data_IF_473988358017
#
_entry.id   IF_473988358017
#
_cell.length_a   1.000
_cell.length_b   1.000
_cell.length_c   1.000
_cell.angle_alpha   90.00
_cell.angle_beta   90.00
_cell.angle_gamma   90.00
#
_symmetry.space_group_name_H-M   'P 1'
#
loop_
_entity.id
_entity.type
_entity.pdbx_description
1 polymer ?
#
# COMPACT_ATOMS: atom_id res chain seq x y z
N UNK A 1 -3.76 -9.69 -3.30
CA UNK A 1 -4.19 -8.90 -3.62
C UNK A 1 -3.07 -7.71 -4.63
N UNK A 2 -2.28 -7.10 -3.46
CA UNK A 2 -1.81 -6.03 -4.01
C UNK A 2 -0.51 -6.35 -5.16
N UNK A 3 0.03 -7.63 -5.21
CA UNK A 3 1.23 -7.53 -6.21
C UNK A 3 0.01 -7.79 -7.58
N UNK A 4 -1.00 -8.02 -8.22
CA UNK A 4 -1.74 -8.27 -8.81
C UNK A 4 -2.43 -6.54 -9.01
N UNK A 5 -2.35 -5.77 -8.28
CA UNK A 5 -3.04 -4.19 -8.51
C UNK A 5 -1.48 -3.43 -8.96
N UNK A 6 -0.16 -3.53 -8.37
CA UNK A 6 0.42 -3.12 -8.63
C UNK A 6 1.10 -3.51 -10.37
N UNK A 7 0.91 -4.66 -10.77
CA UNK A 7 1.22 -5.15 -12.15
C UNK A 7 0.38 -4.67 -13.13
N UNK A 8 -0.96 -4.20 -12.53
CA UNK A 8 -1.94 -3.80 -13.81
C UNK A 8 -1.58 -2.20 -13.66
N UNK A 9 -0.83 -1.74 -12.66
CA UNK A 9 -0.43 -0.13 -12.32
C UNK A 9 0.47 -0.26 -13.52
N UNK A 10 1.60 -1.03 -13.40
CA UNK A 10 2.79 -1.02 -13.77
C UNK A 10 2.65 -1.26 -15.63
N UNK A 11 1.34 -1.69 -16.32
CA UNK A 11 0.93 -2.34 -17.20
C UNK A 11 0.08 -0.88 -17.90
N UNK A 12 0.34 0.34 -17.02
CA UNK A 12 -0.51 1.49 -17.20
C UNK A 12 -1.99 1.26 -17.15
N UNK A 13 -2.61 0.45 -16.18
CA UNK A 13 -4.29 0.31 -16.58
C UNK A 13 -4.64 0.85 -14.92
N UNK A 14 -4.01 2.08 -14.71
CA UNK A 14 -4.06 3.24 -13.56
C UNK A 14 -5.32 3.27 -13.50
N UNK A 15 -6.31 3.46 -13.77
CA UNK A 15 -8.08 4.22 -14.08
C UNK A 15 -8.88 2.93 -13.70
N UNK A 16 -8.47 1.72 -14.16
CA UNK A 16 -9.20 0.47 -14.01
C UNK A 16 -8.48 0.18 -12.21
N UNK A 17 -7.39 0.39 -11.99
CA UNK A 17 -7.02 0.51 -10.42
C UNK A 17 -7.97 1.36 -9.54
N UNK A 18 -7.56 2.47 -9.87
CA UNK A 18 -8.62 3.18 -9.09
C UNK A 18 -9.98 3.10 -8.86
N UNK A 19 -10.79 2.77 -9.76
CA UNK A 19 -11.93 1.81 -9.83
C UNK A 19 -12.38 0.88 -9.27
N UNK A 20 -11.32 -0.19 -8.90
CA UNK A 20 -11.05 -1.33 -8.18
C UNK A 20 -10.74 -0.76 -6.50
N UNK A 21 -9.76 0.30 -6.25
CA UNK A 21 -9.90 0.64 -4.71
C UNK A 21 -10.82 1.18 -4.20
N UNK A 22 -11.51 1.97 -5.07
CA UNK A 22 -13.25 2.25 -4.49
C UNK A 22 -14.06 1.82 -4.29
N UNK A 23 -14.27 0.63 -5.79
CA UNK A 23 -14.89 -0.31 -5.15
C UNK A 23 -14.96 -1.48 -4.18
N UNK A 24 -13.77 -1.57 -3.56
CA UNK A 24 -13.28 -2.39 -2.59
C UNK A 24 -13.38 -1.82 -1.13
N UNK A 25 -13.03 0.20 -1.22
CA UNK A 25 -13.76 1.20 -0.38
C UNK A 25 -15.36 0.61 0.21
N UNK A 26 -15.84 0.86 -1.05
CA UNK A 26 -17.59 1.07 -0.40
C UNK A 26 -17.79 -0.54 -0.20
N UNK A 27 -17.65 -1.50 -1.28
CA UNK A 27 -18.05 -3.07 -0.59
C UNK A 27 -17.45 -3.40 0.75
N UNK A 28 -16.45 -2.78 1.31
CA UNK A 28 -16.34 -3.08 2.51
C UNK A 28 -16.70 -2.49 3.48
N UNK A 29 -17.08 -1.30 3.37
CA UNK A 29 -18.14 -0.42 4.02
C UNK A 29 -19.51 -1.49 4.43
N UNK A 30 -20.18 -1.30 3.03
CA UNK A 30 -21.15 -2.15 2.83
C UNK A 30 -21.37 -3.40 3.54
N UNK A 31 -20.42 -4.25 3.15
CA UNK A 31 -19.95 -5.89 4.35
C UNK A 31 -20.18 -5.21 5.64
N UNK A 32 -19.33 -4.71 6.06
CA UNK A 32 -19.20 -4.09 7.27
C UNK A 32 -20.03 -3.85 7.98
N UNK A 33 -20.83 -3.06 7.28
CA UNK A 33 -22.68 -2.71 8.18
C UNK A 33 -23.38 -3.65 8.33
N UNK A 34 -23.27 -4.45 6.84
CA UNK A 34 -24.43 -5.82 7.34
C UNK A 34 -23.84 -6.52 8.26
N UNK A 35 -22.83 -7.13 8.22
CA UNK A 35 -21.83 -8.21 9.10
C UNK A 35 -22.21 -7.24 10.42
N UNK A 36 -21.82 -6.36 10.75
CA UNK A 36 -21.48 -5.39 12.56
C UNK A 36 -23.03 -4.94 13.47
N UNK A 37 -23.90 -4.17 12.00
CA UNK A 37 -25.01 -3.42 12.30
C UNK A 37 -26.30 -4.42 12.43
N UNK A 38 -25.93 -4.90 10.69
CA UNK A 38 -27.54 -5.91 10.93
C UNK A 38 -27.23 -7.39 11.31
N UNK A 39 -26.17 -8.30 11.46
CA UNK A 39 -26.02 -9.46 12.13
C UNK A 39 -25.24 -9.34 13.38
N UNK A 40 -25.06 -8.80 13.76
CA UNK A 40 -24.59 -8.11 15.29
C UNK A 40 -22.79 -8.81 15.67
N UNK A 41 -22.15 -9.45 14.06
CA UNK A 41 -21.20 -10.03 14.47
C UNK A 41 -20.20 -9.29 15.33
N UNK A 42 -20.22 -8.06 15.34
CA UNK A 42 -18.98 -6.90 16.27
C UNK A 42 -17.96 -7.17 15.12
N UNK A 43 -16.93 -7.99 16.34
CA UNK A 43 -15.29 -7.17 15.65
C UNK A 43 -14.92 -8.27 14.82
N UNK A 44 -16.02 -9.15 14.78
CA UNK A 44 -15.21 -10.54 13.40
C UNK A 44 -16.20 -9.78 12.42
N UNK A 45 -17.32 -9.12 12.65
CA UNK A 45 -18.32 -9.02 11.11
C UNK A 45 -17.02 -8.04 10.23
N UNK A 46 -16.26 -7.10 11.26
CA UNK A 46 -15.56 -6.58 10.41
C UNK A 46 -14.43 -7.23 10.02
N UNK A 47 -14.26 -8.11 10.61
CA UNK A 47 -12.77 -8.87 10.00
C UNK A 47 -13.16 -9.58 9.10
N UNK A 48 -14.83 -10.47 8.95
CA UNK A 48 -15.53 -11.58 7.89
C UNK A 48 -15.49 -9.89 6.59
N UNK A 49 -16.41 -9.28 7.07
CA UNK A 49 -16.82 -7.92 6.05
C UNK A 49 -15.09 -7.54 5.21
N UNK A 50 -13.82 -7.35 5.49
CA UNK A 50 -12.74 -7.23 5.24
C UNK A 50 -12.36 -8.32 3.55
N UNK A 51 -12.60 -9.50 4.47
CA UNK A 51 -12.34 -10.78 3.48
C UNK A 51 -12.99 -10.79 2.79
N UNK A 52 -14.28 -10.21 2.90
CA UNK A 52 -15.15 -10.96 1.75
C UNK A 52 -14.87 -9.43 0.69
N UNK A 53 -14.88 -8.64 0.90
CA UNK A 53 -14.95 -7.11 -0.23
C UNK A 53 -13.24 -7.47 -0.95
N UNK A 54 -12.08 -7.84 -0.19
CA UNK A 54 -10.66 -8.45 -1.07
C UNK A 54 -11.01 -9.78 -1.56
N UNK A 55 -11.76 -10.42 -1.30
CA UNK A 55 -11.68 -11.57 -2.24
C UNK A 55 -12.56 -11.20 -3.46
N UNK A 56 -14.05 -10.19 -3.11
CA UNK A 56 -14.31 -9.92 -4.57
C UNK A 56 -13.66 -8.96 -5.36
N UNK A 57 -12.79 -8.32 -4.95
CA UNK A 57 -11.77 -7.52 -5.55
C UNK A 57 -10.94 -8.45 -6.58
N UNK A 58 -10.05 -9.43 -5.35
CA UNK A 58 -9.31 -10.61 -6.42
C UNK A 58 -10.15 -11.46 -7.52
N UNK A 59 -11.18 -11.93 -7.28
CA UNK A 59 -12.11 -12.39 -8.12
C UNK A 59 -12.05 -11.59 -9.24
N UNK A 60 -12.37 -10.45 -9.44
CA UNK A 60 -12.86 -9.26 -10.55
C UNK A 60 -11.43 -8.69 -11.38
N UNK A 61 -10.07 -8.42 -10.28
CA UNK A 61 -9.11 -8.92 -11.00
C UNK A 61 -9.08 -9.97 -12.07
N UNK A 62 -8.86 -10.67 -11.15
CA UNK A 62 -8.42 -12.19 -11.96
C UNK A 62 -9.53 -12.84 -13.32
N UNK A 63 -10.73 -12.65 -13.14
CA UNK A 63 -11.26 -12.36 -14.09
C UNK A 63 -11.18 -11.27 -15.74
N UNK A 64 -11.18 -10.00 -14.75
CA UNK A 64 -10.24 -9.33 -15.85
C UNK A 64 -8.91 -9.89 -16.70
N UNK A 65 -8.25 -10.17 -15.89
CA UNK A 65 -6.97 -10.78 -16.48
C UNK A 65 -7.38 -11.99 -17.37
N UNK A 66 -8.13 -12.81 -16.78
CA UNK A 66 -8.80 -13.32 -17.72
C UNK A 66 -9.10 -13.54 -19.37
N UNK A 67 -10.12 -12.53 -19.41
CA UNK A 67 -10.64 -12.38 -20.49
C UNK A 67 -10.63 -10.97 -21.04
N UNK A 68 -9.13 -9.86 -19.90
CA UNK A 68 -8.93 -9.14 -21.16
C UNK A 68 -7.65 -8.94 -21.10
N UNK A 69 -7.02 -8.18 -22.06
CA UNK A 69 -6.24 -7.72 -23.08
C UNK A 69 -4.75 -7.35 -21.99
N UNK A 70 -4.10 -8.15 -21.08
CA UNK A 70 -3.15 -7.79 -20.26
C UNK A 70 -1.87 -8.56 -20.66
N UNK A 71 -0.72 -8.44 -20.40
CA UNK A 71 0.43 -8.88 -20.64
C UNK A 71 0.65 -10.12 -19.72
N UNK A 72 0.22 -10.34 -18.67
CA UNK A 72 0.30 -11.04 -17.53
C UNK A 72 -1.00 -11.99 -17.25
N UNK A 73 -1.27 -12.87 -17.99
CA UNK A 73 -2.11 -14.04 -18.17
C UNK A 73 -1.95 -15.01 -16.99
N UNK A 74 -2.98 -15.63 -16.49
CA UNK A 74 -2.82 -16.93 -15.45
C UNK A 74 -2.35 -18.17 -16.70
N UNK A 75 -2.61 -18.28 -17.70
CA UNK A 75 -2.23 -19.42 -18.87
C UNK A 75 -0.47 -19.28 -18.90
N UNK A 76 -0.50 -18.08 -18.87
CA UNK A 76 1.63 -17.61 -18.73
C UNK A 76 2.64 -18.26 -17.55
N UNK A 77 1.53 -17.90 -16.15
CA UNK A 77 2.49 -18.48 -15.40
C UNK A 77 2.59 -20.00 -15.33
N UNK A 78 1.46 -20.73 -15.90
CA UNK A 78 1.77 -22.85 -15.68
C UNK A 78 2.69 -23.19 -17.24
N UNK A 79 3.11 -21.91 -18.00
CA UNK A 79 4.20 -22.26 -19.25
C UNK A 79 5.05 -22.11 -18.91
N UNK A 80 5.47 -21.35 -18.10
CA UNK A 80 6.95 -20.70 -17.79
C UNK A 80 7.56 -21.12 -16.42
N UNK A 81 8.85 -21.91 -16.47
CA UNK A 81 9.63 -22.24 -15.21
C UNK A 81 9.97 -21.19 -14.02
N UNK A 82 9.29 -21.21 -13.07
CA UNK A 82 9.53 -20.05 -11.76
C UNK A 82 10.48 -20.16 -11.37
N UNK A 83 11.89 -21.29 -11.77
CA UNK A 83 12.97 -21.16 -10.60
C UNK A 83 13.85 -20.67 -10.68
N UNK A 84 13.93 -20.11 -12.02
CA UNK A 84 15.36 -19.56 -12.74
C UNK A 84 15.32 -17.78 -12.26
N UNK A 85 14.45 -17.28 -11.73
CA UNK A 85 14.33 -15.32 -11.78
C UNK A 85 14.05 -15.21 -9.79
N UNK A 86 13.71 -16.20 -9.22
CA UNK A 86 13.72 -15.93 -7.67
C UNK A 86 14.79 -15.06 -7.22
N UNK A 87 16.32 -15.33 -7.08
CA UNK A 87 17.12 -14.42 -6.09
C UNK A 87 17.11 -13.23 -6.75
N UNK A 88 16.57 -12.89 -7.75
CA UNK A 88 16.89 -11.52 -8.42
C UNK A 88 15.35 -10.90 -7.97
N UNK A 89 14.18 -11.50 -8.00
CA UNK A 89 12.98 -10.78 -7.27
C UNK A 89 13.17 -10.71 -5.65
N UNK A 90 14.07 -11.60 -4.81
CA UNK A 90 14.16 -12.07 -3.93
C UNK A 90 15.18 -9.98 -3.31
N UNK A 91 16.25 -10.58 -4.59
CA UNK A 91 17.58 -8.80 -3.93
C UNK A 91 16.76 -7.86 -4.34
N UNK A 92 15.38 -7.81 -5.19
CA UNK A 92 14.95 -6.62 -5.13
C UNK A 92 13.89 -6.28 -4.24
N UNK A 93 13.25 -7.34 -3.48
CA UNK A 93 12.39 -7.09 -2.44
C UNK A 93 12.96 -6.74 -1.21
N UNK A 94 14.20 -7.29 -1.00
CA UNK A 94 14.73 -8.01 0.36
C UNK A 94 15.05 -6.09 1.12
N UNK A 95 15.36 -4.82 0.22
CA UNK A 95 15.58 -3.90 1.16
C UNK A 95 14.05 -3.21 1.47
N UNK A 96 13.04 -3.94 0.57
CA UNK A 96 11.84 -2.86 1.12
C UNK A 96 11.13 -3.58 1.76
N UNK A 97 11.02 -5.05 2.32
CA UNK A 97 10.93 -5.76 3.56
C UNK A 97 11.65 -5.86 4.56
N UNK A 98 12.76 -5.01 4.55
CA UNK A 98 13.78 -5.02 5.70
C UNK A 98 13.50 -3.33 6.22
N UNK A 99 12.85 -1.91 5.46
CA UNK A 99 12.35 -1.01 5.57
C UNK A 99 11.06 -1.00 6.44
N UNK A 100 9.90 -2.27 6.38
CA UNK A 100 9.12 -2.57 7.04
C UNK A 100 9.17 -3.14 8.50
N UNK A 101 10.43 -4.09 8.02
CA UNK A 101 10.98 -4.79 9.51
C UNK A 101 11.45 -3.24 10.34
N UNK A 102 12.22 -2.57 10.03
CA UNK A 102 12.92 -1.49 10.97
C UNK A 102 11.85 -0.57 11.62
N UNK A 103 10.31 -0.43 10.58
CA UNK A 103 9.33 0.62 11.39
C UNK A 103 8.71 -0.13 11.88
N UNK A 104 8.45 -1.82 11.64
CA UNK A 104 7.94 -2.23 13.04
C UNK A 104 8.62 -2.39 14.35
N UNK A 105 9.53 -2.40 14.04
CA UNK A 105 10.60 -3.20 15.46
C UNK A 105 10.96 -1.48 15.78
N UNK A 106 10.83 -0.38 15.39
CA UNK A 106 10.76 0.61 15.79
C UNK A 106 9.35 1.02 16.89
N UNK A 107 8.34 1.04 16.11
CA UNK A 107 7.01 0.93 16.64
C UNK A 107 6.80 0.01 17.84
N UNK A 108 7.60 -1.18 18.36
CA UNK A 108 7.57 -2.10 19.34
C UNK A 108 8.41 -1.50 20.24
N UNK A 109 9.99 -0.97 19.58
CA UNK A 109 10.51 -0.31 20.82
C UNK A 109 10.35 0.78 21.26
N UNK A 110 9.32 1.42 20.72
CA UNK A 110 8.54 2.36 21.56
C UNK A 110 7.96 2.01 22.50
N UNK A 111 7.03 0.92 21.94
CA UNK A 111 5.54 1.22 22.82
C UNK A 111 6.49 0.34 24.05
N UNK A 112 7.34 -0.72 23.96
CA UNK A 112 7.75 -1.50 25.16
C UNK A 112 8.73 -0.51 26.17
N UNK A 113 9.21 0.89 25.80
CA UNK A 113 10.00 2.16 26.53
C UNK A 113 9.40 2.63 27.32
N UNK A 114 8.06 2.59 26.13
CA UNK A 114 6.94 3.42 27.56
C UNK A 114 6.11 2.57 28.34
N UNK A 115 6.33 1.29 28.48
CA UNK A 115 5.90 0.05 29.46
C UNK A 115 6.56 0.35 30.15
N UNK A 116 8.13 -0.08 30.41
CA UNK A 116 9.01 0.37 31.09
C UNK A 116 9.03 1.07 32.18
N UNK A 117 8.94 2.38 31.39
CA UNK A 117 9.02 3.48 32.44
C UNK A 117 7.96 3.84 33.29
N UNK A 118 6.95 2.89 32.97
CA UNK A 118 5.66 2.57 34.48
C UNK A 118 4.98 3.98 35.02
N UNK A 119 5.30 5.40 34.58
CA UNK A 119 4.55 6.15 35.16
C UNK A 119 2.98 6.16 35.18
N UNK A 120 2.62 6.92 36.40
CA UNK A 120 1.54 7.60 36.22
C UNK A 120 0.79 8.46 35.04
N UNK A 121 -0.09 8.17 34.49
CA UNK A 121 -0.27 8.34 33.11
C UNK A 121 -0.01 7.37 31.82
N UNK A 122 1.00 6.28 32.27
CA UNK A 122 0.71 5.52 30.77
C UNK A 122 -0.31 5.07 29.98
N UNK A 123 -1.57 5.20 30.03
CA UNK A 123 -2.65 4.96 29.38
C UNK A 123 -3.07 6.20 28.68
N UNK A 124 -2.54 7.25 29.66
CA UNK A 124 -3.10 8.83 28.68
C UNK A 124 -1.54 8.98 27.40
N UNK A 125 -0.33 8.53 27.73
CA UNK A 125 0.54 8.47 27.44
C UNK A 125 0.71 7.95 25.84
N UNK A 126 0.06 6.12 26.08
CA UNK A 126 0.06 5.14 24.57
C UNK A 126 -1.01 6.45 24.11
N UNK A 127 -2.26 6.50 24.43
CA UNK A 127 -3.26 6.75 24.05
C UNK A 127 -3.10 8.20 23.17
N UNK A 128 -2.30 9.06 23.32
CA UNK A 128 -1.75 10.09 22.48
C UNK A 128 -0.76 9.83 21.63
N UNK A 129 0.18 8.88 21.66
CA UNK A 129 1.14 7.99 20.50
C UNK A 129 0.45 7.54 19.65
N UNK A 130 -0.72 6.99 20.25
CA UNK A 130 -2.13 6.13 19.15
C UNK A 130 -2.47 7.37 17.97
N UNK A 131 -2.96 8.27 18.59
CA UNK A 131 -3.65 9.52 17.86
C UNK A 131 -2.48 10.10 16.97
N UNK A 132 -1.29 10.47 17.41
CA UNK A 132 -0.34 11.11 16.80
C UNK A 132 0.08 10.00 15.62
N UNK A 133 0.07 8.96 15.85
CA UNK A 133 0.85 8.02 15.09
C UNK A 133 -0.27 8.17 13.86
N UNK A 134 -1.52 8.27 13.96
CA UNK A 134 -2.68 8.13 13.05
C UNK A 134 -2.36 9.05 11.95
N UNK A 135 -2.17 10.78 12.93
CA UNK A 135 -2.48 11.97 12.22
C UNK A 135 -0.99 11.69 11.29
N UNK A 136 0.49 11.16 11.59
CA UNK A 136 1.88 11.55 10.29
C UNK A 136 0.86 10.12 9.77
N UNK A 137 0.48 8.60 9.95
CA UNK A 137 -0.37 7.95 8.66
C UNK A 137 -0.86 8.45 7.83
N UNK A 138 -1.74 9.18 8.32
CA UNK A 138 -2.61 9.93 7.28
C UNK A 138 -2.28 11.01 6.09
N UNK A 139 -0.63 11.71 7.32
CA UNK A 139 -0.37 12.58 6.30
C UNK A 139 1.01 12.00 5.27
N UNK A 140 1.23 10.87 5.76
CA UNK A 140 2.20 9.81 4.96
C UNK A 140 1.79 9.47 3.54
N UNK A 141 0.34 9.18 3.52
CA UNK A 141 -0.35 8.44 2.56
C UNK A 141 -0.27 9.40 0.77
N UNK A 142 -0.14 10.58 0.91
CA UNK A 142 -0.01 11.43 -0.37
C UNK A 142 1.64 11.01 -0.80
N UNK A 143 2.31 10.88 0.16
CA UNK A 143 4.43 10.59 -0.59
C UNK A 143 4.16 9.05 -0.73
N UNK A 144 3.21 8.21 -0.18
CA UNK A 144 3.18 7.10 -0.52
C UNK A 144 2.73 6.69 -2.15
N UNK A 145 1.59 7.68 -2.25
CA UNK A 145 1.11 7.57 -3.62
C UNK A 145 2.12 8.30 -4.59
N UNK A 146 2.48 9.44 -4.14
CA UNK A 146 3.79 9.67 -5.14
C UNK A 146 4.86 8.57 -5.11
N UNK A 147 5.17 7.87 -4.29
CA UNK A 147 6.23 6.83 -4.80
C UNK A 147 5.91 5.91 -5.45
N UNK A 148 4.36 5.26 -5.14
CA UNK A 148 4.00 4.32 -6.05
C UNK A 148 4.00 4.81 -7.76
N UNK A 149 3.54 6.27 -7.92
CA UNK A 149 3.46 6.75 -9.19
C UNK A 149 5.22 6.77 -9.98
N UNK A 150 5.80 7.45 -9.10
CA UNK A 150 7.24 7.34 -9.25
C UNK A 150 8.11 6.09 -9.73
N UNK A 151 7.82 5.15 -9.02
CA UNK A 151 8.16 4.01 -9.28
C UNK A 151 7.77 2.87 -10.76
N UNK A 152 6.41 3.38 -11.03
CA UNK A 152 5.90 3.29 -12.43
C UNK A 152 6.81 4.08 -13.92
N UNK A 153 6.71 5.29 -13.50
CA UNK A 153 7.31 6.05 -14.14
C UNK A 153 8.77 5.53 -15.10
N UNK A 154 9.70 5.63 -13.52
CA UNK A 154 10.98 5.45 -13.78
C UNK A 154 11.11 4.34 -14.16
N UNK A 155 10.16 3.16 -13.94
CA UNK A 155 10.91 1.60 -14.42
C UNK A 155 10.11 1.33 -15.92
N UNK A 156 9.17 2.41 -16.29
CA UNK A 156 8.85 2.82 -18.01
C UNK A 156 9.99 3.41 -18.63
N UNK A 157 10.22 4.50 -18.30
CA UNK A 157 11.22 5.41 -19.01
C UNK A 157 13.16 4.65 -18.69
N UNK A 158 13.16 3.95 -17.36
CA UNK A 158 14.58 2.65 -17.72
C UNK A 158 14.29 1.77 -18.59
N UNK A 159 13.27 1.10 -18.71
CA UNK A 159 13.25 0.11 -19.69
C UNK A 159 13.22 0.44 -21.47
N UNK A 160 12.53 1.57 -21.31
CA UNK A 160 12.99 2.65 -22.63
C UNK A 160 14.40 3.12 -23.14
N UNK A 161 15.32 3.21 -22.05
CA UNK A 161 16.61 3.77 -22.12
C UNK A 161 16.20 5.37 -22.01
N UNK A 162 15.15 6.05 -21.94
CA UNK A 162 15.01 7.56 -21.67
C UNK A 162 15.14 7.45 -20.41
N UNK A 163 16.53 8.22 -20.54
CA UNK A 163 17.18 8.16 -18.77
C UNK A 163 16.92 9.91 -18.37
N UNK A 164 16.94 10.82 -19.58
CA UNK A 164 16.45 12.18 -19.53
C UNK A 164 15.30 12.34 -18.54
N UNK A 165 13.85 11.56 -19.69
CA UNK A 165 12.73 11.36 -18.46
C UNK A 165 12.83 11.24 -17.32
N UNK A 166 13.94 10.10 -17.19
CA UNK A 166 13.41 9.44 -15.74
C UNK A 166 14.02 10.43 -14.57
N UNK A 167 15.53 11.30 -15.21
CA UNK A 167 15.47 12.27 -14.38
C UNK A 167 14.98 13.27 -14.19
N UNK A 168 14.23 13.66 -14.80
CA UNK A 168 13.27 14.90 -15.04
C UNK A 168 12.12 14.57 -14.73
N UNK A 169 11.52 13.72 -14.36
CA UNK A 169 10.88 12.68 -13.52
C UNK A 169 11.42 12.89 -11.77
N UNK A 170 12.31 12.29 -11.53
CA UNK A 170 13.06 12.46 -10.37
C UNK A 170 12.96 13.47 -9.66
N UNK A 171 13.57 14.70 -10.34
CA UNK A 171 13.43 16.18 -9.79
C UNK A 171 12.56 16.97 -9.54
N UNK A 172 11.29 16.24 -10.65
CA UNK A 172 10.37 16.78 -9.93
C UNK A 172 9.15 16.38 -8.95
N UNK A 173 9.25 14.90 -8.54
CA UNK A 173 8.80 14.49 -7.00
C UNK A 173 9.53 14.34 -6.22
N UNK A 174 10.66 14.60 -6.23
CA UNK A 174 11.81 15.29 -5.59
C UNK A 174 10.92 16.71 -4.86
N UNK A 175 10.76 17.75 -5.46
CA UNK A 175 10.12 18.86 -5.19
C UNK A 175 8.96 18.98 -4.79
N UNK A 176 8.33 18.27 -5.34
CA UNK A 176 7.04 18.05 -4.94
C UNK A 176 6.30 17.18 -3.75
N UNK A 177 7.63 16.14 -3.32
CA UNK A 177 7.41 15.67 -1.65
C UNK A 177 8.07 16.99 -1.13
N UNK A 178 9.09 17.81 -1.06
CA UNK A 178 9.82 18.74 -0.35
C UNK A 178 8.60 19.52 0.08
N UNK A 179 8.25 20.03 -0.72
CA UNK A 179 6.64 21.20 -0.87
C UNK A 179 5.47 20.83 0.17
N UNK A 180 5.53 19.28 0.13
CA UNK A 180 4.30 18.75 1.13
C UNK A 180 4.78 18.48 2.30
N UNK A 181 5.73 18.19 2.34
CA UNK A 181 6.37 18.08 3.69
C UNK A 181 6.81 19.53 4.28
N UNK A 182 6.94 20.20 3.66
CA UNK A 182 7.04 21.99 4.22
C UNK A 182 6.08 22.25 4.66
N UNK A 183 4.74 22.21 4.02
CA UNK A 183 3.52 22.23 4.09
C UNK A 183 2.78 21.69 5.67
N UNK A 184 2.71 20.02 5.33
CA UNK A 184 2.53 19.60 6.51
C UNK A 184 3.39 19.68 7.48
N UNK A 185 4.31 20.00 7.71
CA UNK A 185 5.53 20.59 8.80
C UNK A 185 4.80 21.74 9.57
N UNK A 186 4.79 23.00 8.06
CA UNK A 186 3.76 23.97 8.96
C UNK A 186 2.25 24.20 9.88
N UNK A 187 1.42 23.07 9.35
CA UNK A 187 0.07 22.57 9.87
C UNK A 187 0.55 21.78 11.34
N UNK A 188 1.15 20.93 11.42
CA UNK A 188 1.54 20.41 12.54
C UNK A 188 2.33 21.29 13.69
N UNK A 189 3.06 22.00 13.34
CA UNK A 189 3.81 22.92 14.29
C UNK A 189 2.51 23.87 14.82
#
# INVERSE_FOLDING_TARGET
>A
LSVNSDALRNEGRVGFMAAMSLLVSITNIGFNYVLIAVLDMGVAGSAYGTAAAQTLAFAIILAFRMFGKTSLRPKTLLSHSLRGKWARILALGAPQSLSFIGLALGSTAIITALQWVGRPGYADTITAYGIITRVITFAFLPLLGLSFAMQTITGNNYGAKLWHRSDASLRMSLWVAFIYCALIQVVVM
#
